data_IF_418630846476
#
_entry.id   IF_418630846476
#
_cell.length_a   1.000
_cell.length_b   1.000
_cell.length_c   1.000
_cell.angle_alpha   90.00
_cell.angle_beta   90.00
_cell.angle_gamma   90.00
#
_symmetry.space_group_name_H-M   'P 1'
#
loop_
_entity.id
_entity.type
_entity.pdbx_description
1 polymer ?
#
# COMPACT_ATOMS: atom_id res chain seq x y z
N UNK A 1 10.66 -2.67 11.97
CA UNK A 1 9.19 -1.66 11.65
C UNK A 1 9.68 -0.01 12.33
N UNK A 2 10.54 0.31 13.00
CA UNK A 2 10.59 1.90 13.19
C UNK A 2 11.72 1.98 12.75
N UNK A 3 12.70 1.20 11.90
CA UNK A 3 13.11 1.72 10.38
C UNK A 3 12.59 2.20 9.53
N UNK A 4 11.91 1.96 8.79
CA UNK A 4 10.92 2.10 7.92
C UNK A 4 10.29 3.63 8.19
N UNK A 5 9.82 4.30 9.20
CA UNK A 5 8.98 5.22 10.12
C UNK A 5 10.33 6.00 9.93
N UNK A 6 11.53 6.14 10.29
CA UNK A 6 12.51 6.80 10.09
C UNK A 6 12.81 7.22 9.21
N UNK A 7 13.13 6.09 7.84
CA UNK A 7 12.91 6.63 6.70
C UNK A 7 11.95 7.34 5.62
N UNK A 8 10.74 6.98 6.13
CA UNK A 8 9.45 7.97 5.84
C UNK A 8 9.74 8.80 6.56
N UNK A 9 10.16 9.65 7.26
CA UNK A 9 10.69 11.00 7.95
C UNK A 9 11.70 11.63 7.21
N UNK A 10 12.74 10.87 6.22
CA UNK A 10 13.19 11.07 5.07
C UNK A 10 12.81 11.73 3.94
N UNK A 11 11.68 11.31 3.70
CA UNK A 11 10.79 11.49 2.57
C UNK A 11 10.32 13.07 3.06
N UNK A 12 10.18 13.88 1.74
CA UNK A 12 9.53 15.56 2.19
C UNK A 12 7.93 15.11 2.52
N UNK A 13 7.31 14.74 3.16
CA UNK A 13 5.87 14.67 3.37
C UNK A 13 5.69 14.48 5.36
N UNK A 14 4.50 15.43 4.92
CA UNK A 14 4.05 15.21 6.34
C UNK A 14 3.70 13.73 7.12
N UNK A 15 3.14 13.61 8.34
CA UNK A 15 2.77 12.27 8.83
C UNK A 15 1.67 12.17 8.06
N UNK A 16 0.49 12.74 8.13
CA UNK A 16 -1.01 12.61 7.34
C UNK A 16 -0.46 12.45 5.71
N UNK A 17 0.29 13.03 5.35
CA UNK A 17 0.48 12.56 4.13
C UNK A 17 0.80 11.14 3.40
N UNK A 18 1.52 10.88 4.76
CA UNK A 18 2.31 9.41 4.73
C UNK A 18 0.98 8.40 4.59
N UNK A 19 0.29 8.81 5.61
CA UNK A 19 -0.85 7.81 6.02
C UNK A 19 -1.98 8.39 5.28
N UNK A 20 -1.94 8.68 4.29
CA UNK A 20 -2.88 9.13 3.25
C UNK A 20 -2.55 8.37 2.11
N UNK A 21 -1.46 8.83 1.61
CA UNK A 21 -0.50 7.53 0.33
C UNK A 21 -0.25 5.77 0.57
N UNK A 22 -0.20 5.92 1.69
CA UNK A 22 0.06 4.26 2.33
C UNK A 22 -1.37 3.99 2.18
N UNK A 23 -2.22 4.17 2.89
CA UNK A 23 -4.13 3.51 2.85
C UNK A 23 -3.95 3.92 1.07
N UNK A 24 -4.13 5.02 0.16
CA UNK A 24 -4.26 4.24 -0.76
C UNK A 24 -3.70 3.57 -1.93
N UNK A 25 -2.29 3.25 -1.26
CA UNK A 25 -1.78 1.83 -1.77
C UNK A 25 -2.13 0.67 -1.63
N UNK A 26 -2.51 0.64 -0.21
CA UNK A 26 -2.89 -0.65 0.26
C UNK A 26 -4.12 -1.00 0.18
N UNK A 27 -5.07 0.16 -0.74
CA UNK A 27 -6.60 -0.18 -0.73
C UNK A 27 -6.42 -0.59 -2.19
N UNK A 28 -5.08 -0.53 -3.14
CA UNK A 28 -5.35 -0.72 -4.38
C UNK A 28 -4.37 -1.95 -4.75
N UNK A 29 -3.80 -2.19 -3.67
CA UNK A 29 -2.97 -3.40 -3.60
C UNK A 29 -3.83 -5.02 -3.21
N UNK A 30 -4.67 -3.86 -2.36
CA UNK A 30 -6.06 -5.11 -1.63
C UNK A 30 -6.62 -5.57 -3.04
N UNK A 31 -7.49 -4.70 -3.77
CA UNK A 31 -8.27 -4.90 -4.86
C UNK A 31 -7.77 -5.81 -5.95
N UNK A 32 -6.61 -5.51 -6.24
CA UNK A 32 -5.46 -6.69 -6.64
C UNK A 32 -5.56 -7.97 -6.72
N UNK A 33 -5.16 -7.91 -5.17
CA UNK A 33 -5.36 -9.49 -5.01
C UNK A 33 -6.23 -10.04 -4.55
N UNK A 34 -7.77 -9.27 -4.47
CA UNK A 34 -9.05 -9.60 -4.56
C UNK A 34 -9.49 -10.20 -6.08
N UNK A 35 -9.20 -9.14 -6.95
CA UNK A 35 -9.32 -9.86 -8.41
C UNK A 35 -8.77 -11.02 -8.97
N UNK A 36 -7.24 -10.57 -8.12
CA UNK A 36 -6.61 -12.51 -8.45
C UNK A 36 -7.14 -13.27 -7.55
N UNK A 37 -7.42 -13.30 -6.87
CA UNK A 37 -8.15 -14.44 -5.93
C UNK A 37 -9.73 -14.83 -6.21
N UNK A 38 -10.46 -13.72 -6.89
CA UNK A 38 -11.73 -13.86 -7.59
C UNK A 38 -11.09 -14.74 -9.26
N UNK A 39 -10.43 -14.59 -9.63
CA UNK A 39 -10.01 -15.63 -10.82
C UNK A 39 -9.77 -16.39 -10.72
N UNK A 40 -8.38 -16.97 -9.38
CA UNK A 40 -8.13 -18.27 -8.92
C UNK A 40 -8.36 -19.11 -8.56
N UNK A 41 -9.70 -18.94 -7.75
CA UNK A 41 -11.11 -19.37 -7.50
C UNK A 41 -12.08 -19.88 -8.40
N UNK A 42 -12.00 -19.16 -9.57
CA UNK A 42 -12.66 -19.45 -10.33
C UNK A 42 -12.33 -20.79 -11.54
N UNK A 43 -10.95 -21.46 -10.85
CA UNK A 43 -10.18 -22.46 -11.86
C UNK A 43 -9.49 -23.69 -10.51
N UNK A 44 -9.48 -23.41 -9.34
CA UNK A 44 -9.41 -24.02 -8.45
C UNK A 44 -9.77 -24.29 -6.94
N UNK A 45 -10.37 -24.81 -6.40
CA UNK A 45 -10.32 -24.33 -4.56
C UNK A 45 -9.55 -24.78 -3.89
N UNK A 46 -8.81 -23.94 -3.99
CA UNK A 46 -7.35 -23.97 -3.29
C UNK A 46 -7.55 -22.59 -2.03
N UNK A 47 -7.29 -23.54 -0.38
CA UNK A 47 -7.67 -23.35 0.57
C UNK A 47 -6.36 -21.90 0.88
N UNK A 48 -7.32 -20.57 0.86
CA UNK A 48 -6.97 -19.61 1.69
C UNK A 48 -5.75 -19.33 2.47
N UNK A 49 -3.88 -19.31 1.99
CA UNK A 49 -3.14 -19.02 2.70
C UNK A 49 -2.48 -18.24 3.43
N UNK A 50 -2.83 -18.19 4.74
CA UNK A 50 -3.26 -17.23 5.95
C UNK A 50 -1.62 -17.13 6.55
N UNK A 51 -0.68 -16.17 5.18
CA UNK A 51 0.37 -15.81 5.01
C UNK A 51 0.57 -14.22 4.56
N UNK A 52 -0.65 -13.93 4.12
CA UNK A 52 -0.42 -12.85 3.15
C UNK A 52 0.25 -11.80 3.68
N UNK A 53 1.26 -11.35 3.22
CA UNK A 53 2.12 -9.57 3.97
C UNK A 53 0.77 -9.02 4.05
N UNK A 54 0.44 -8.28 5.23
CA UNK A 54 -0.42 -7.21 4.79
C UNK A 54 -0.39 -6.51 4.55
N UNK A 55 -1.46 -5.96 3.42
CA UNK A 55 -0.86 -4.98 1.85
C UNK A 55 -0.26 -3.84 2.72
N UNK A 56 -0.62 -3.32 4.06
CA UNK A 56 -0.15 -1.89 4.80
C UNK A 56 1.10 -1.94 4.43
N UNK A 57 2.08 -3.07 4.94
CA UNK A 57 3.31 -3.79 4.92
C UNK A 57 3.99 -2.87 4.24
N UNK A 58 3.53 -3.74 2.59
CA UNK A 58 3.72 -3.83 1.64
C UNK A 58 3.85 -2.02 1.03
N UNK A 59 3.00 -1.39 1.76
CA UNK A 59 2.78 -0.13 0.77
C UNK A 59 3.26 0.82 1.64
N UNK A 60 4.03 0.40 2.85
CA UNK A 60 4.88 1.30 3.87
C UNK A 60 6.23 1.25 3.30
N UNK A 61 6.42 0.11 2.81
CA UNK A 61 7.82 -0.46 2.34
C UNK A 61 8.39 0.66 0.96
N UNK A 62 7.06 -0.07 -0.06
CA UNK A 62 7.10 1.17 -1.12
C UNK A 62 7.42 3.04 -0.91
N UNK A 63 6.34 3.33 0.57
CA UNK A 63 6.76 4.60 0.71
C UNK A 63 7.84 4.74 1.18
N UNK A 64 8.52 4.30 2.00
CA UNK A 64 9.97 4.37 2.58
C UNK A 64 11.19 4.27 1.36
N UNK A 65 11.19 3.66 0.22
CA UNK A 65 12.08 3.46 -0.48
C UNK A 65 11.84 4.59 -1.28
N UNK A 66 10.63 5.40 -1.18
CA UNK A 66 10.63 6.72 -2.44
C UNK A 66 9.89 6.40 -3.87
N UNK A 67 9.37 5.15 -3.89
CA UNK A 67 8.49 4.75 -5.18
C UNK A 67 6.94 5.38 -5.09
N UNK A 68 6.20 5.55 -3.96
CA UNK A 68 5.09 6.74 -3.71
C UNK A 68 5.21 8.17 -3.63
N UNK A 69 4.43 8.75 -4.60
CA UNK A 69 4.14 10.44 -4.50
C UNK A 69 3.32 10.65 -3.93
N UNK A 70 2.99 12.00 -3.37
CA UNK A 70 1.66 12.92 -3.32
C UNK A 70 1.09 13.07 -3.87
N UNK A 71 0.21 13.25 -5.00
CA UNK A 71 -0.59 13.86 -5.60
C UNK A 71 -1.43 14.66 -4.73
N UNK A 72 -0.99 15.94 -4.41
CA UNK A 72 -2.04 17.22 -3.83
C UNK A 72 -3.04 17.48 -5.52
N UNK A 73 -3.92 17.49 -4.84
CA UNK A 73 -5.30 17.89 -5.18
C UNK A 73 -4.72 19.51 -5.70
N UNK A 74 -4.55 19.74 -7.54
CA UNK A 74 -3.96 20.91 -7.70
C UNK A 74 -5.66 22.07 -7.12
N UNK A 75 -5.33 22.92 -5.94
CA UNK A 75 -6.75 24.07 -5.77
C UNK A 75 -6.50 25.09 -7.00
N UNK A 76 -7.18 24.33 -7.86
CA UNK A 76 -7.73 25.63 -8.69
C UNK A 76 -8.96 25.93 -7.98
N UNK A 77 -8.74 26.90 -7.30
CA UNK A 77 -9.86 27.76 -7.16
C UNK A 77 -10.06 29.11 -7.92
#
# INVERSE_FOLDING_TARGET
>A
MLEAIDSIAKQKLNRYEAVIITSKRARKLNEKLRKQQEQQNLFEEAPVKNGALRVTSIALKELAEGALQFEKPNNQN
#
